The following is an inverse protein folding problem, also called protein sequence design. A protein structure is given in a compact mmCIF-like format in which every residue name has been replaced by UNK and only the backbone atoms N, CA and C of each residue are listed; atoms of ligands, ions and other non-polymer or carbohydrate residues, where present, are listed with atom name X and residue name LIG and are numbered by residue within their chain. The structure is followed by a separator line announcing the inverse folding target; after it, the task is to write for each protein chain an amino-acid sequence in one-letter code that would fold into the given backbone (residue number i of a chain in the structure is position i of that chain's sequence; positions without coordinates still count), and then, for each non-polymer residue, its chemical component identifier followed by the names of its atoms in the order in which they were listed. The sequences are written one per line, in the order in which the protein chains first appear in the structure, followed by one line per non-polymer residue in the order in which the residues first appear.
data_IF_795381188769
#
_entry.id   IF_795381188769
#
_cell.length_a   1.000
_cell.length_b   1.000
_cell.length_c   1.000
_cell.angle_alpha   90.00
_cell.angle_beta   90.00
_cell.angle_gamma   90.00
#
_symmetry.space_group_name_H-M   'P 1'
#
loop_
_entity.id
_entity.type
_entity.pdbx_description
1 polymer ?
#
# COMPACT_ATOMS: atom_id res chain seq x y z
N UNK A 1 0.52 16.23 4.34
CA UNK A 1 1.65 15.72 3.45
C UNK A 1 1.21 15.65 1.91
N UNK A 2 2.59 14.87 1.17
CA UNK A 2 2.96 15.29 -0.31
C UNK A 2 2.43 13.67 -0.68
N UNK A 3 0.97 13.96 -2.24
CA UNK A 3 0.29 12.89 -2.67
C UNK A 3 1.47 12.24 -3.63
N UNK A 4 1.59 11.34 -3.74
CA UNK A 4 1.63 10.39 -5.46
C UNK A 4 1.22 9.06 -5.78
N UNK A 5 1.35 9.21 -7.20
CA UNK A 5 0.78 8.31 -7.65
C UNK A 5 1.19 6.71 -6.97
N UNK A 6 0.71 5.61 -6.87
CA UNK A 6 0.77 4.51 -6.16
C UNK A 6 1.79 3.77 -7.04
N UNK A 7 1.55 3.60 -8.46
CA UNK A 7 3.04 3.22 -9.42
C UNK A 7 4.36 3.26 -8.84
N UNK A 8 4.40 4.61 -8.48
CA UNK A 8 5.85 5.71 -8.00
C UNK A 8 6.30 5.31 -6.20
N UNK A 9 5.21 4.80 -5.64
CA UNK A 9 5.55 4.48 -4.95
C UNK A 9 6.13 2.76 -4.79
N UNK A 10 5.62 1.96 -5.44
CA UNK A 10 5.45 0.95 -5.57
C UNK A 10 7.38 0.63 -6.30
N UNK A 11 7.29 1.45 -7.09
CA UNK A 11 8.92 1.69 -7.73
C UNK A 11 10.40 2.18 -6.58
N UNK A 12 9.60 3.18 -5.93
CA UNK A 12 10.84 3.55 -4.58
C UNK A 12 10.50 2.75 -3.70
N UNK A 13 10.17 1.63 -3.25
CA UNK A 13 10.20 1.14 -1.84
C UNK A 13 10.15 -0.86 -2.75
N UNK A 14 11.32 -1.01 -3.00
CA UNK A 14 11.45 -2.42 -3.68
C UNK A 14 11.41 -3.52 -2.59
N UNK A 15 10.67 -4.44 -2.86
CA UNK A 15 10.40 -5.87 -1.80
C UNK A 15 9.67 -5.68 0.07
N UNK A 16 9.00 -4.70 -0.48
CA UNK A 16 8.46 -3.92 0.77
C UNK A 16 6.57 -4.29 0.71
N UNK A 17 6.77 -3.76 2.43
CA UNK A 17 4.96 -3.72 2.13
C UNK A 17 4.79 -2.21 2.52
N UNK A 18 3.87 -1.72 1.88
CA UNK A 18 4.07 0.02 1.98
C UNK A 18 2.29 -0.18 2.86
N UNK A 19 2.01 0.66 3.54
CA UNK A 19 1.25 1.31 4.08
C UNK A 19 0.45 3.06 3.78
N UNK A 20 -0.58 2.33 2.72
CA UNK A 20 -0.80 4.03 1.49
C UNK A 20 -2.15 4.12 2.49
N UNK A 21 -2.57 6.08 2.90
CA UNK A 21 -3.26 6.66 2.70
C UNK A 21 -4.14 6.90 0.94
N UNK A 22 -4.86 6.56 0.90
CA UNK A 22 -5.38 6.86 -0.43
C UNK A 22 -6.23 7.95 -0.31
N UNK A 23 -5.73 9.11 -1.30
CA UNK A 23 -6.03 10.41 -2.29
C UNK A 23 -7.18 10.47 -2.63
N UNK A 24 -6.94 9.16 -3.90
CA UNK A 24 -8.00 9.74 -4.96
C UNK A 24 -8.00 7.97 -5.62
N UNK A 25 -9.31 7.61 -5.88
CA UNK A 25 -9.65 6.50 -6.49
C UNK A 25 -9.65 6.73 -8.39
N UNK A 26 -9.94 5.57 -8.58
CA UNK A 26 -10.66 5.63 -10.53
C UNK A 26 -12.17 5.14 -10.08
N UNK A 27 -12.93 6.04 -10.30
CA UNK A 27 -14.32 5.63 -9.92
C UNK A 27 -15.10 4.27 -10.62
N UNK A 28 -14.68 4.43 -11.99
CA UNK A 28 -14.85 2.96 -12.94
C UNK A 28 -14.15 1.70 -12.41
N UNK A 29 -12.95 1.83 -12.46
CA UNK A 29 -12.41 0.73 -12.21
C UNK A 29 -11.93 -0.05 -11.11
N UNK A 30 -12.72 0.95 -10.08
CA UNK A 30 -12.38 0.74 -8.21
C UNK A 30 -10.64 0.52 -8.29
N UNK A 31 -9.68 1.57 -8.83
CA UNK A 31 -8.42 1.39 -8.41
C UNK A 31 -7.63 2.65 -7.52
N UNK A 32 -6.73 2.62 -6.54
CA UNK A 32 -5.95 3.54 -6.30
C UNK A 32 -5.39 4.45 -6.77
N UNK A 33 -5.74 5.63 -7.45
CA UNK A 33 -5.12 6.09 -8.43
C UNK A 33 -3.09 6.94 -7.49
N UNK A 34 -3.63 7.93 -6.38
CA UNK A 34 -2.74 8.65 -5.88
C UNK A 34 -3.13 7.93 -4.12
N UNK A 35 -1.91 8.75 -3.52
CA UNK A 35 -2.35 8.56 -2.34
C UNK A 35 -0.42 8.88 -1.53
N UNK A 36 -0.89 8.92 -0.23
CA UNK A 36 0.49 9.30 1.26
C UNK A 36 0.76 8.06 1.14
N UNK A 37 2.18 7.58 1.68
CA UNK A 37 2.83 6.90 2.11
C UNK A 37 2.81 7.05 3.95
N UNK A 38 2.05 6.48 4.50
CA UNK A 38 1.98 6.27 5.91
C UNK A 38 3.38 5.66 6.55
N UNK A 39 3.36 4.52 6.14
CA UNK A 39 4.88 3.47 6.51
C UNK A 39 4.74 2.66 5.68
N UNK A 40 6.40 2.11 5.48
CA UNK A 40 6.50 0.74 4.69
C UNK A 40 7.46 0.25 5.36
N UNK A 41 7.43 -1.66 4.88
CA UNK A 41 8.47 -2.32 6.08
C UNK A 41 9.20 -3.69 5.07
N UNK A 42 9.74 -4.45 5.28
CA UNK A 42 9.56 -5.77 4.97
C UNK A 42 8.51 -6.95 5.44
N UNK A 43 8.83 -6.60 6.46
CA UNK A 43 7.19 -6.88 7.45
C UNK A 43 6.24 -6.67 7.31
N UNK A 44 5.52 -7.40 6.93
CA UNK A 44 3.95 -7.34 6.95
C UNK A 44 3.11 -7.00 8.08
N UNK A 45 3.76 -8.12 9.10
CA UNK A 45 2.67 -7.48 10.25
C UNK A 45 2.93 -6.61 11.11
N UNK A 46 4.29 -5.87 10.72
CA UNK A 46 4.45 -4.56 11.24
C UNK A 46 3.54 -3.33 10.46
N UNK A 47 3.33 -3.52 9.25
CA UNK A 47 2.14 -2.74 8.24
C UNK A 47 1.13 -2.64 9.07
N UNK A 48 0.33 -4.01 9.49
CA UNK A 48 -0.48 -4.39 9.62
C UNK A 48 -1.22 -3.73 10.96
N UNK A 49 0.25 -3.56 12.20
CA UNK A 49 0.00 -3.19 13.36
C UNK A 49 0.09 -1.68 13.27
N UNK A 50 0.91 -1.07 12.50
CA UNK A 50 0.45 0.43 12.14
C UNK A 50 -0.82 0.62 11.33
N UNK A 51 -1.25 0.06 10.85
CA UNK A 51 -3.20 0.17 9.89
C UNK A 51 -3.86 0.31 11.33
N UNK A 52 -3.88 -0.35 12.42
CA UNK A 52 -5.11 -0.77 13.49
C UNK A 52 -5.71 0.75 13.70
N UNK A 53 -4.77 1.55 14.13
CA UNK A 53 -4.98 3.06 14.39
C UNK A 53 -5.46 3.88 13.78
N UNK A 54 -5.50 3.92 12.45
CA UNK A 54 -5.98 5.01 11.57
C UNK A 54 -6.84 5.05 10.87
N UNK A 55 -7.69 5.96 10.56
CA UNK A 55 -9.48 6.36 10.35
C UNK A 55 -8.70 6.93 9.09
N UNK A 56 -8.60 5.94 8.00
CA UNK A 56 -8.36 6.53 6.62
C UNK A 56 -8.82 5.60 5.77
N UNK A 57 -8.71 5.80 4.52
CA UNK A 57 -8.79 4.63 3.70
C UNK A 57 -7.75 4.05 2.76
N UNK A 58 -7.21 3.22 3.75
CA UNK A 58 -5.81 2.52 3.73
C UNK A 58 -5.86 0.97 2.37
N UNK A 59 -4.52 1.68 2.16
CA UNK A 59 -4.41 0.45 1.11
C UNK A 59 -3.23 0.01 1.86
N UNK A 60 -2.90 -1.68 1.71
CA UNK A 60 -1.86 -2.19 2.23
C UNK A 60 -1.43 -3.09 0.91
N UNK A 61 -0.41 -2.61 0.38
CA UNK A 61 -0.18 -3.50 -0.63
C UNK A 61 1.58 -4.25 -0.68
N UNK A 62 1.84 -4.97 -1.77
CA UNK A 62 3.26 -5.06 -1.31
C UNK A 62 3.74 -4.70 -2.55
N UNK A 63 5.12 -4.36 -2.73
CA UNK A 63 5.69 -2.88 -4.21
C UNK A 63 5.54 -3.76 -5.18
N UNK A 64 5.92 -5.33 -4.75
CA UNK A 64 6.27 -6.04 -6.51
C UNK A 64 4.92 -6.65 -6.87
N UNK A 65 4.91 -6.92 -8.33
CA UNK A 65 3.57 -8.27 -8.46
C UNK A 65 3.74 -9.53 -8.41
N UNK A 66 4.58 -10.27 -7.67
CA UNK A 66 4.91 -11.23 -7.29
C UNK A 66 4.87 -11.17 -5.77
N UNK A 67 4.04 -11.96 -4.92
CA UNK A 67 4.29 -12.17 -3.47
C UNK A 67 4.83 -12.83 -3.07
N UNK A 68 6.44 -12.47 -1.90
CA UNK A 68 6.99 -13.60 -1.35
C UNK A 68 6.24 -14.53 -1.28
N UNK A 69 7.41 -15.72 -1.21
CA UNK A 69 7.19 -17.22 -0.72
C UNK A 69 6.44 -16.90 0.65
N UNK A 70 5.27 -17.92 0.67
CA UNK A 70 4.43 -18.13 1.76
C UNK A 70 3.09 -17.00 1.82
N UNK A 71 3.00 -16.41 0.92
CA UNK A 71 2.13 -15.54 1.21
C UNK A 71 1.07 -15.39 -0.25
N UNK A 72 -0.15 -15.07 0.08
CA UNK A 72 -0.82 -14.92 -1.33
C UNK A 72 -1.82 -13.93 -1.04
N UNK A 73 -3.12 -13.54 -1.84
CA UNK A 73 -4.08 -12.71 -1.96
C UNK A 73 -4.85 -13.27 -1.73
N UNK A 74 -5.86 -12.83 -0.55
CA UNK A 74 -7.40 -13.23 -0.74
C UNK A 74 -8.19 -12.41 -0.98
N UNK A 75 -9.46 -12.20 -1.50
CA UNK A 75 -10.64 -11.09 -2.35
C UNK A 75 -12.02 -11.17 -1.44
#
# INVERSE_FOLDING_TARGET
MKSFPLASLRKRFRREWLLIAVDKMDDVATIPLTGHLLFHSPHRDEVYRKSRNKKAHLLIVYSEDTFPEGYAAAF
#
